data_IF_305089313731
#
_entry.id   IF_305089313731
#
_cell.length_a   1.000
_cell.length_b   1.000
_cell.length_c   1.000
_cell.angle_alpha   90.00
_cell.angle_beta   90.00
_cell.angle_gamma   90.00
#
_symmetry.space_group_name_H-M   'P 1'
#
loop_
_entity.id
_entity.type
_entity.pdbx_description
1 polymer ?
#
# COMPACT_ATOMS: atom_id res chain seq x y z
N UNK A 1 -3.34 -13.45 -28.03
CA UNK A 1 -2.48 -12.41 -26.84
C UNK A 1 -3.02 -11.54 -26.70
N UNK A 2 -3.32 -10.93 -25.51
CA UNK A 2 -4.26 -9.34 -25.33
C UNK A 2 -5.05 -10.01 -24.68
N UNK A 3 -4.81 -10.47 -23.16
CA UNK A 3 -5.75 -10.33 -21.80
C UNK A 3 -5.18 -9.92 -20.49
N UNK A 4 -4.26 -10.17 -20.40
CA UNK A 4 -3.50 -10.05 -19.29
C UNK A 4 -3.52 -8.60 -18.09
N UNK A 5 -3.86 -7.53 -19.06
CA UNK A 5 -4.07 -6.53 -18.49
C UNK A 5 -5.41 -6.23 -18.47
N UNK A 6 -6.45 -6.83 -18.78
CA UNK A 6 -7.54 -7.08 -18.45
C UNK A 6 -8.54 -6.46 -16.75
N UNK A 7 -7.67 -5.90 -16.16
CA UNK A 7 -8.42 -5.04 -15.29
C UNK A 7 -8.52 -5.17 -13.82
N UNK A 8 -9.19 -6.25 -13.87
CA UNK A 8 -9.65 -6.81 -12.39
C UNK A 8 -9.14 -7.86 -11.56
N UNK A 9 -8.96 -9.04 -11.56
CA UNK A 9 -8.31 -9.73 -10.89
C UNK A 9 -6.83 -9.84 -10.47
N UNK A 10 -6.26 -9.35 -11.50
CA UNK A 10 -4.76 -9.45 -11.63
C UNK A 10 -4.24 -8.18 -10.71
N UNK A 11 -4.77 -6.98 -10.67
CA UNK A 11 -3.91 -5.78 -10.21
C UNK A 11 -4.56 -6.14 -8.41
N UNK A 12 -5.90 -6.90 -7.82
CA UNK A 12 -5.74 -7.18 -6.48
C UNK A 12 -4.90 -8.07 -5.95
N UNK A 13 -4.17 -8.93 -6.71
CA UNK A 13 -3.36 -9.23 -6.09
C UNK A 13 -1.93 -8.99 -6.24
N UNK A 14 -1.89 -7.75 -7.20
CA UNK A 14 -1.07 -6.37 -7.31
C UNK A 14 -0.99 -5.88 -5.61
N UNK A 15 -1.86 -5.54 -5.65
CA UNK A 15 -2.15 -4.37 -4.20
C UNK A 15 -2.26 -5.01 -3.07
N UNK A 16 -2.52 -6.22 -2.79
CA UNK A 16 -1.58 -7.24 -1.70
C UNK A 16 -0.23 -7.68 -1.76
N UNK A 17 0.27 -7.68 -2.51
CA UNK A 17 1.77 -8.17 -2.86
C UNK A 17 2.64 -6.25 -3.04
N UNK A 18 2.03 -5.23 -3.20
CA UNK A 18 2.85 -4.26 -2.48
C UNK A 18 2.76 -4.09 -1.26
N UNK A 19 1.20 -4.27 -0.62
CA UNK A 19 1.60 -3.69 0.20
C UNK A 19 1.65 -5.01 1.78
N UNK A 20 2.12 -5.86 1.23
CA UNK A 20 3.10 -6.90 1.72
C UNK A 20 4.06 -7.06 1.36
N UNK A 21 5.25 -5.69 0.64
CA UNK A 21 6.28 -5.43 0.39
C UNK A 21 6.55 -4.09 1.25
N UNK A 22 5.71 -3.23 1.42
CA UNK A 22 5.89 -1.92 2.23
C UNK A 22 6.06 -2.07 3.42
N UNK A 23 5.10 -3.04 4.10
CA UNK A 23 4.67 -3.32 5.35
C UNK A 23 6.24 -4.05 5.84
N UNK A 24 7.38 -4.78 5.01
CA UNK A 24 8.16 -5.43 5.72
C UNK A 24 9.42 -4.60 6.00
N UNK A 25 9.02 -3.51 5.53
CA UNK A 25 10.51 -2.33 5.82
C UNK A 25 10.69 -1.97 6.75
N UNK A 26 11.78 -1.64 7.08
CA UNK A 26 11.72 -1.48 8.75
C UNK A 26 11.15 0.11 9.03
N UNK A 27 10.69 0.22 10.42
CA UNK A 27 9.94 1.40 10.67
C UNK A 27 10.49 2.74 10.26
N UNK A 28 11.64 3.02 9.75
CA UNK A 28 11.87 4.21 9.57
C UNK A 28 11.60 4.46 7.92
N UNK A 29 12.07 3.31 7.35
CA UNK A 29 11.86 3.37 5.63
C UNK A 29 10.37 3.51 5.36
N UNK A 30 9.54 2.86 6.60
CA UNK A 30 8.00 2.85 6.39
C UNK A 30 7.62 4.07 6.79
N UNK A 31 7.71 4.88 7.83
CA UNK A 31 7.90 6.05 7.99
C UNK A 31 7.98 7.08 7.03
N UNK A 32 9.01 6.71 6.38
CA UNK A 32 9.40 7.81 5.14
C UNK A 32 8.56 7.47 4.21
N UNK A 33 7.98 6.61 3.66
CA UNK A 33 7.48 6.04 2.61
C UNK A 33 5.99 7.01 2.71
N UNK A 34 5.54 6.54 4.16
CA UNK A 34 4.07 6.89 4.54
C UNK A 34 3.85 9.11 4.47
N UNK A 35 5.17 9.62 4.79
CA UNK A 35 5.05 10.33 5.10
C UNK A 35 5.07 11.58 3.44
N UNK A 36 6.03 10.77 2.28
CA UNK A 36 6.15 11.08 0.82
C UNK A 36 5.26 11.00 0.39
N UNK A 37 3.76 10.21 0.63
CA UNK A 37 2.45 10.25 -0.14
C UNK A 37 0.87 10.47 0.94
N UNK A 38 1.70 10.24 2.11
CA UNK A 38 0.22 10.30 2.79
C UNK A 38 -0.18 11.47 3.66
N UNK A 39 -0.80 12.74 3.14
CA UNK A 39 -0.87 13.66 3.54
C UNK A 39 -2.52 13.57 4.42
N UNK A 40 -2.17 13.18 5.77
CA UNK A 40 -3.88 13.50 6.26
C UNK A 40 -3.99 14.97 7.32
N UNK A 41 -5.33 15.83 7.07
CA UNK A 41 -4.96 16.73 8.06
C UNK A 41 -4.72 16.61 9.49
N UNK A 42 -4.07 16.87 10.42
CA UNK A 42 -3.63 16.54 11.55
C UNK A 42 -3.10 15.66 12.06
N UNK A 43 -2.20 15.10 10.77
CA UNK A 43 -1.22 13.80 11.54
C UNK A 43 0.33 14.79 11.04
N UNK A 44 1.31 14.72 12.17
CA UNK A 44 2.39 14.68 11.51
C UNK A 44 3.56 12.85 12.10
N UNK A 45 3.59 12.32 10.94
CA UNK A 45 4.66 11.63 10.81
C UNK A 45 6.23 11.70 11.65
N UNK A 46 6.14 13.03 11.85
CA UNK A 46 7.55 13.54 12.29
C UNK A 46 7.61 13.28 13.87
N UNK A 47 6.43 13.14 14.64
CA UNK A 47 6.09 13.10 15.68
C UNK A 47 5.88 11.74 16.18
N UNK A 48 6.00 11.15 15.64
CA UNK A 48 5.76 9.42 15.61
C UNK A 48 6.63 8.21 15.33
N UNK A 49 7.19 7.24 16.30
CA UNK A 49 7.62 6.23 15.67
C UNK A 49 6.69 5.78 15.07
N UNK A 50 7.18 4.36 13.63
CA UNK A 50 6.09 3.91 12.76
C UNK A 50 6.37 2.25 13.50
N UNK A 51 5.11 1.57 13.93
CA UNK A 51 5.21 0.30 14.30
C UNK A 51 4.20 -0.47 13.15
N UNK A 52 4.52 -1.97 13.27
CA UNK A 52 3.65 -2.73 12.13
C UNK A 52 2.83 -3.57 13.55
N UNK A 53 1.65 -3.49 14.03
CA UNK A 53 0.73 -4.23 14.51
C UNK A 53 0.31 -4.78 14.13
N UNK A 54 -0.35 -6.32 14.69
CA UNK A 54 -1.43 -7.16 13.98
C UNK A 54 -2.06 -7.30 14.56
N UNK A 55 -3.73 -6.88 14.34
CA UNK A 55 -5.17 -6.86 14.65
C UNK A 55 -5.58 -7.83 13.90
N UNK A 56 -6.88 -8.63 14.54
CA UNK A 56 -7.55 -9.43 14.40
C UNK A 56 -9.08 -8.59 13.80
N UNK A 57 -9.25 -8.59 12.13
CA UNK A 57 -10.12 -7.94 11.52
C UNK A 57 -10.63 -8.88 10.32
N UNK A 58 -11.32 -9.68 10.73
CA UNK A 58 -12.54 -10.97 9.89
C UNK A 58 -12.96 -10.06 8.99
N UNK A 59 -13.13 -10.53 7.78
CA UNK A 59 -13.55 -10.01 6.62
C UNK A 59 -15.45 -9.64 6.70
N UNK A 60 -15.36 -8.38 6.29
CA UNK A 60 -16.50 -7.40 6.60
C UNK A 60 -17.55 -8.51 5.86
N UNK A 61 -18.46 -8.67 5.97
CA UNK A 61 -19.64 -9.76 5.51
C UNK A 61 -19.42 -11.22 5.42
N UNK A 62 -18.35 -11.72 5.49
CA UNK A 62 -18.57 -12.67 5.65
C UNK A 62 -18.36 -13.80 6.45
N UNK A 63 -19.18 -14.91 6.60
CA UNK A 63 -19.16 -15.51 8.13
C UNK A 63 -17.81 -15.78 8.64
N UNK A 64 -18.09 -15.48 10.34
CA UNK A 64 -16.69 -15.04 11.31
C UNK A 64 -15.73 -16.43 11.41
N UNK A 65 -15.33 -16.65 10.49
CA UNK A 65 -14.83 -18.16 10.43
C UNK A 65 -13.22 -18.46 9.63
N UNK A 66 -13.60 -16.83 8.37
CA UNK A 66 -12.35 -16.92 7.89
C UNK A 66 -11.51 -15.51 8.44
N UNK A 67 -10.45 -15.65 9.37
CA UNK A 67 -9.99 -15.50 10.26
C UNK A 67 -8.65 -15.06 9.45
N UNK A 68 -8.38 -13.70 9.32
CA UNK A 68 -7.09 -12.74 8.12
C UNK A 68 -6.54 -12.04 9.41
N UNK A 69 -5.34 -12.14 10.08
CA UNK A 69 -4.76 -11.28 10.47
C UNK A 69 -4.44 -10.09 9.57
N UNK A 70 -5.06 -9.19 10.05
CA UNK A 70 -4.91 -7.54 9.18
C UNK A 70 -3.45 -7.29 9.98
N UNK A 71 -2.89 -6.29 9.48
CA UNK A 71 -1.23 -5.68 9.58
C UNK A 71 -2.04 -4.28 9.34
N UNK A 72 -2.12 -3.35 11.01
CA UNK A 72 -2.58 -2.27 10.82
C UNK A 72 -1.25 -1.53 11.40
N UNK A 73 -0.88 0.12 10.74
CA UNK A 73 -0.09 1.12 11.46
C UNK A 73 0.16 1.44 12.94
N UNK A 74 0.78 0.94 13.97
CA UNK A 74 0.63 1.62 15.05
C UNK A 74 1.66 2.85 15.40
N UNK A 75 1.10 4.00 15.22
CA UNK A 75 2.20 5.38 15.16
C UNK A 75 2.13 6.03 17.07
N UNK A 76 3.62 5.27 17.09
CA UNK A 76 3.35 5.93 18.67
C UNK A 76 4.15 7.22 18.71
N UNK A 77 3.62 8.07 19.21
CA UNK A 77 3.87 9.25 19.71
C UNK A 77 5.03 9.71 20.58
N UNK A 78 6.30 10.29 20.22
CA UNK A 78 7.48 10.07 20.02
C UNK A 78 8.17 10.89 22.04
N UNK A 79 6.37 11.64 22.04
CA UNK A 79 6.73 12.38 23.36
C UNK A 79 5.79 11.88 24.71
N UNK A 80 4.28 11.62 24.10
CA UNK A 80 3.62 11.52 24.55
C UNK A 80 3.70 9.83 25.08
N UNK A 81 3.80 9.50 24.02
CA UNK A 81 3.83 7.47 23.91
C UNK A 81 2.59 7.00 23.33
N UNK A 82 2.02 7.97 23.33
CA UNK A 82 0.53 7.36 22.94
C UNK A 82 0.11 6.51 21.48
N UNK A 83 -0.13 5.55 21.42
CA UNK A 83 -0.99 5.14 19.98
C UNK A 83 -1.59 5.82 19.62
N UNK A 84 -1.26 5.83 18.07
CA UNK A 84 -2.35 6.06 17.35
C UNK A 84 -2.69 5.10 16.03
N UNK A 85 -3.59 4.14 15.81
CA UNK A 85 -3.76 3.69 14.92
C UNK A 85 -3.64 4.06 13.29
N UNK A 86 -3.42 3.90 12.13
CA UNK A 86 -3.14 4.22 10.96
C UNK A 86 -3.13 2.81 10.10
N UNK A 87 -4.47 2.77 9.31
CA UNK A 87 -5.45 1.89 8.20
C UNK A 87 -5.21 2.32 6.92
N UNK A 88 -3.90 1.78 6.16
CA UNK A 88 -3.75 2.26 5.09
C UNK A 88 -4.29 0.39 3.75
N UNK A 89 -4.91 0.92 3.23
CA UNK A 89 -5.67 0.43 1.89
C UNK A 89 -5.24 0.92 0.44
N UNK A 90 -4.67 -0.45 -0.36
CA UNK A 90 -4.58 -0.32 -1.53
C UNK A 90 -5.61 -0.77 -2.55
N UNK A 91 -6.37 -0.08 -3.49
CA UNK A 91 -7.75 -0.62 -3.88
C UNK A 91 -7.51 -0.11 -5.46
N UNK A 92 -7.88 -1.65 -5.69
CA UNK A 92 -7.93 -1.42 -7.50
C UNK A 92 -9.55 -0.98 -8.36
N UNK A 93 -10.30 -1.15 -7.50
CA UNK A 93 -11.77 -0.58 -8.06
C UNK A 93 -12.01 0.27 -6.42
N UNK A 94 -13.25 1.39 -6.74
CA UNK A 94 -14.16 1.91 -6.14
C UNK A 94 -14.69 0.98 -5.72
N UNK A 95 -14.94 0.77 -4.07
CA UNK A 95 -15.62 0.18 -2.85
C UNK A 95 -16.38 0.84 -2.31
N UNK A 96 -17.74 0.60 -2.81
CA UNK A 96 -19.10 2.07 -1.98
C UNK A 96 -18.94 1.41 -0.47
N UNK A 97 -18.39 -0.10 -0.08
CA UNK A 97 -18.15 -0.35 1.41
C UNK A 97 -17.48 0.13 2.09
N UNK A 98 -16.30 0.86 1.96
CA UNK A 98 -15.61 0.94 2.40
C UNK A 98 -15.71 1.77 3.75
N UNK A 99 -16.45 2.96 3.67
CA UNK A 99 -16.67 3.83 4.76
C UNK A 99 -17.18 2.56 5.63
N UNK A 100 -18.15 1.95 5.51
CA UNK A 100 -18.56 1.23 6.87
C UNK A 100 -17.61 0.46 7.49
N UNK A 101 -16.44 -0.48 6.59
CA UNK A 101 -15.26 -1.18 6.93
C UNK A 101 -14.43 -0.71 7.37
N UNK A 102 -14.03 0.45 7.02
CA UNK A 102 -12.85 1.51 7.87
C UNK A 102 -14.08 1.70 9.35
N UNK A 103 -15.45 2.08 9.68
CA UNK A 103 -15.37 2.00 10.73
C UNK A 103 -15.90 0.97 11.60
N UNK A 104 -15.87 -0.54 10.94
CA UNK A 104 -15.89 -1.49 11.89
C UNK A 104 -14.95 -2.18 12.41
N UNK A 105 -13.65 -1.36 11.03
CA UNK A 105 -12.23 -1.64 11.62
C UNK A 105 -11.30 -1.13 13.17
N UNK A 106 -12.36 0.63 12.85
CA UNK A 106 -11.61 1.17 13.77
C UNK A 106 -12.48 0.76 15.41
N UNK A 107 -14.15 0.23 15.60
CA UNK A 107 -14.17 -0.27 16.72
C UNK A 107 -13.63 -1.73 16.88
N UNK A 108 -13.09 -2.64 16.03
CA UNK A 108 -12.22 -3.77 16.60
C UNK A 108 -11.39 -3.45 17.00
N UNK A 109 -10.24 -2.45 16.41
CA UNK A 109 -8.88 -1.96 16.69
C UNK A 109 -9.41 -1.36 18.28
N UNK A 110 -9.78 -0.45 17.96
CA UNK A 110 -10.37 0.06 19.70
C UNK A 110 -10.60 -1.20 21.15
N UNK A 111 -11.55 -2.23 20.37
CA UNK A 111 -12.08 -3.12 21.35
C UNK A 111 -10.58 -3.75 22.17
N UNK A 112 -9.25 -4.00 20.66
CA UNK A 112 -8.30 -5.20 21.13
C UNK A 112 -7.51 -4.37 21.81
N UNK A 113 -7.59 -3.33 21.73
CA UNK A 113 -6.39 -1.88 22.07
C UNK A 113 -6.47 -1.68 24.23
N UNK A 114 -8.48 -1.91 24.06
CA UNK A 114 -8.18 -1.66 25.33
C UNK A 114 -8.16 -3.12 25.95
N UNK A 115 -8.51 -3.61 25.67
CA UNK A 115 -8.22 -5.75 26.44
C UNK A 115 -7.21 -5.94 26.42
N UNK A 116 -5.97 -5.55 25.47
CA UNK A 116 -4.52 -5.68 25.25
C UNK A 116 -3.98 -4.99 26.87
N UNK A 117 -4.57 -3.44 27.37
CA UNK A 117 -4.16 -2.42 28.21
C UNK A 117 -5.03 -2.99 29.32
N UNK A 118 -5.92 -3.73 29.90
CA UNK A 118 -7.02 -3.61 31.01
C UNK A 118 -7.79 -2.41 30.98
N UNK A 119 -8.04 -1.66 29.95
CA UNK A 119 -8.79 -0.50 30.25
C UNK A 119 -10.46 -0.72 30.31
N UNK A 120 -11.00 -0.39 31.85
CA UNK A 120 -12.21 -0.24 31.67
C UNK A 120 -12.84 0.92 32.61
N UNK A 121 -13.80 1.38 32.58
CA UNK A 121 -14.68 1.42 33.56
C UNK A 121 -15.54 3.15 32.99
N UNK A 122 -15.55 3.95 33.21
CA UNK A 122 -16.63 5.27 32.99
C UNK A 122 -14.87 6.44 32.59
N UNK A 123 -15.19 6.77 31.54
CA UNK A 123 -14.15 7.42 30.46
C UNK A 123 -13.46 7.15 29.59
N UNK A 124 -13.71 5.61 29.04
CA UNK A 124 -13.02 4.77 27.52
C UNK A 124 -12.74 5.70 26.82
N UNK A 125 -13.94 6.74 25.94
CA UNK A 125 -13.39 7.65 24.84
C UNK A 125 -12.25 8.18 25.43
N UNK A 126 -12.02 9.14 26.26
CA UNK A 126 -11.12 9.78 26.42
C UNK A 126 -9.41 9.12 26.23
N UNK A 127 -9.38 7.60 26.36
CA UNK A 127 -8.37 7.06 26.70
C UNK A 127 -8.22 6.24 25.37
N UNK A 128 -9.22 6.43 24.20
CA UNK A 128 -9.36 5.19 23.20
C UNK A 128 -8.20 5.93 21.79
N UNK A 129 -7.33 5.70 21.23
CA UNK A 129 -6.60 5.67 20.27
C UNK A 129 -7.01 6.42 19.43
N UNK A 130 -6.22 7.73 18.76
CA UNK A 130 -6.77 8.18 17.84
C UNK A 130 -6.74 6.75 16.18
N UNK A 131 -7.93 7.23 15.24
CA UNK A 131 -7.61 6.19 14.31
C UNK A 131 -7.93 7.26 13.02
N UNK A 132 -6.35 7.05 12.12
CA UNK A 132 -6.66 7.83 11.21
C UNK A 132 -6.75 6.15 9.75
N UNK A 133 -7.11 6.85 8.40
CA UNK A 133 -7.45 5.72 7.56
C UNK A 133 -7.19 6.18 6.31
N UNK A 134 -6.35 5.54 5.40
CA UNK A 134 -5.93 5.98 4.15
C UNK A 134 -5.92 5.09 2.91
N UNK A 135 -7.29 5.44 1.64
CA UNK A 135 -6.96 4.53 0.56
C UNK A 135 -6.71 5.26 -0.48
N UNK A 136 -5.60 4.44 -1.07
CA UNK A 136 -4.43 4.60 -2.25
C UNK A 136 -5.82 3.91 -3.46
N UNK A 137 -5.77 4.64 -4.41
CA UNK A 137 -6.45 3.96 -5.42
C UNK A 137 -5.47 4.27 -6.57
N UNK A 138 -5.40 3.06 -7.20
CA UNK A 138 -4.50 2.30 -8.42
C UNK A 138 -5.53 2.82 -9.85
N UNK A 139 -6.57 2.30 -9.35
CA UNK A 139 -7.23 2.73 -11.26
C UNK A 139 -7.15 4.21 -11.92
N UNK A 140 -7.18 4.49 -13.19
CA UNK A 140 -6.80 5.64 -13.62
C UNK A 140 -8.48 5.99 -13.85
N UNK A 141 -9.89 5.44 -13.45
CA UNK A 141 -10.77 5.58 -13.58
C UNK A 141 -11.03 6.72 -12.24
N UNK A 142 -12.28 8.46 -12.60
CA UNK A 142 -12.28 9.37 -11.60
C UNK A 142 -13.07 8.24 -10.42
N UNK A 143 -12.18 8.61 -9.39
CA UNK A 143 -12.95 8.08 -8.01
C UNK A 143 -14.20 8.57 -7.97
N UNK A 144 -15.36 8.24 -8.28
CA UNK A 144 -16.67 8.66 -8.09
C UNK A 144 -17.47 8.09 -6.88
N UNK A 145 -16.64 7.51 -6.23
CA UNK A 145 -18.04 7.44 -4.47
C UNK A 145 -17.29 8.90 -4.13
N UNK A 146 -16.90 9.71 -4.18
CA UNK A 146 -16.63 11.42 -3.87
C UNK A 146 -18.10 11.30 -3.56
N UNK A 147 -18.08 12.01 -1.78
CA UNK A 147 -19.29 12.72 -1.68
C UNK A 147 -18.66 14.33 -2.02
N UNK A 148 -18.04 14.44 -3.49
CA UNK A 148 -17.00 15.41 -3.52
C UNK A 148 -18.39 16.36 -4.65
N UNK A 149 -19.50 15.66 -5.22
CA UNK A 149 -20.63 16.58 -5.34
C UNK A 149 -20.76 17.47 -4.52
N UNK A 150 -20.98 18.99 -4.27
CA UNK A 150 -21.01 19.87 -3.38
C UNK A 150 -22.44 19.79 -2.38
N UNK A 151 -23.10 18.71 -3.02
CA UNK A 151 -24.77 18.50 -2.28
C UNK A 151 -24.76 17.05 -1.85
N UNK A 152 -23.35 16.60 -1.76
CA UNK A 152 -23.79 15.31 -1.04
C UNK A 152 -23.65 15.68 0.41
N UNK A 153 -24.59 15.94 0.78
CA UNK A 153 -25.01 15.90 2.12
C UNK A 153 -24.36 15.00 3.25
N UNK A 154 -23.38 14.28 3.08
CA UNK A 154 -22.24 13.51 3.90
C UNK A 154 -21.02 13.75 4.15
N UNK A 155 -20.36 14.62 3.52
CA UNK A 155 -18.89 15.63 3.44
C UNK A 155 -18.81 15.62 4.97
N UNK A 156 -19.46 15.88 5.84
CA UNK A 156 -19.35 15.63 7.45
C UNK A 156 -18.94 14.26 8.16
N UNK A 157 -18.50 13.18 6.99
CA UNK A 157 -18.12 11.93 7.47
C UNK A 157 -17.08 11.10 6.62
N UNK A 158 -16.38 11.99 6.12
CA UNK A 158 -15.04 11.30 5.65
C UNK A 158 -14.12 10.41 6.77
N UNK A 159 -14.45 9.21 6.64
CA UNK A 159 -13.47 8.36 7.92
C UNK A 159 -12.39 7.59 7.26
N UNK A 160 -12.03 8.19 6.21
CA UNK A 160 -10.78 8.29 5.70
C UNK A 160 -10.09 9.18 4.64
N UNK A 161 -8.73 9.49 4.31
CA UNK A 161 -8.27 10.38 3.19
C UNK A 161 -8.21 9.35 1.70
N UNK A 162 -8.61 9.53 0.72
CA UNK A 162 -8.40 8.91 -1.09
C UNK A 162 -7.12 9.67 -1.25
N UNK A 163 -6.52 8.90 -1.76
CA UNK A 163 -5.66 9.09 -2.32
C UNK A 163 -5.07 8.30 -3.45
N UNK A 164 -5.41 9.38 -4.59
CA UNK A 164 -5.01 9.17 -5.85
C UNK A 164 -4.05 9.40 -6.92
N UNK A 165 -3.01 9.20 -7.10
CA UNK A 165 -1.15 9.92 -7.26
C UNK A 165 -1.70 9.47 -8.97
N UNK A 166 -1.75 10.67 -9.30
CA UNK A 166 -1.21 11.11 -10.89
C UNK A 166 0.25 10.47 -10.75
N UNK A 167 0.47 9.85 -12.67
CA UNK A 167 1.81 9.76 -13.53
C UNK A 167 2.45 10.60 -12.85
N UNK A 168 2.05 11.80 -13.30
CA UNK A 168 3.26 12.96 -13.48
C UNK A 168 3.97 13.21 -11.59
N UNK A 169 2.62 13.09 -10.42
CA UNK A 169 3.08 12.89 -9.23
C UNK A 169 3.71 12.03 -8.92
N UNK A 170 3.72 10.43 -9.70
CA UNK A 170 4.36 9.21 -9.24
C UNK A 170 6.00 9.94 -9.58
N UNK A 171 5.89 10.08 -10.68
CA UNK A 171 6.90 10.56 -11.59
C UNK A 171 8.21 11.58 -10.81
N UNK A 172 7.16 12.53 -10.41
CA UNK A 172 8.02 13.64 -9.40
C UNK A 172 8.15 13.74 -8.22
N UNK A 173 7.36 12.43 -7.13
CA UNK A 173 8.04 12.08 -5.98
C UNK A 173 8.79 11.21 -6.12
N UNK A 174 9.23 9.91 -6.98
CA UNK A 174 10.16 8.98 -7.00
C UNK A 174 9.95 8.89 -5.72
N UNK A 175 11.32 7.25 -5.64
CA UNK A 175 10.92 6.44 -4.69
C UNK A 175 10.48 5.17 -5.25
N UNK A 176 10.76 4.07 -4.35
CA UNK A 176 10.64 2.73 -4.30
C UNK A 176 9.00 2.84 -4.45
N UNK A 177 8.44 2.98 -3.44
CA UNK A 177 6.93 2.95 -3.46
C UNK A 177 5.82 3.89 -4.81
N UNK A 178 6.42 4.62 -5.04
CA UNK A 178 6.16 5.59 -6.17
C UNK A 178 6.02 4.38 -7.42
N UNK A 179 7.31 3.84 -8.19
CA UNK A 179 8.07 3.22 -8.53
C UNK A 179 6.62 1.31 -8.63
N UNK A 180 6.62 1.42 -7.63
CA UNK A 180 5.55 -0.16 -7.37
C UNK A 180 4.37 0.68 -8.18
N UNK A 181 3.90 1.44 -7.78
CA UNK A 181 2.36 2.27 -8.42
C UNK A 181 3.05 2.56 -9.54
N UNK A 182 3.56 3.49 -10.24
CA UNK A 182 3.63 3.45 -11.48
C UNK A 182 3.54 2.62 -12.58
N UNK A 183 4.21 1.02 -12.03
CA UNK A 183 4.19 0.28 -12.79
C UNK A 183 2.93 -0.58 -12.60
N UNK A 184 2.47 -0.74 -11.97
CA UNK A 184 1.24 -1.37 -11.55
C UNK A 184 -0.11 -0.16 -12.10
N UNK A 185 -0.06 0.54 -12.24
CA UNK A 185 -1.21 1.59 -13.23
C UNK A 185 -1.10 1.21 -14.40
N UNK A 186 -0.22 0.37 -15.05
CA UNK A 186 -0.27 0.34 -16.76
C UNK A 186 -1.37 -0.51 -16.90
N UNK A 187 -2.17 0.03 -18.25
CA UNK A 187 -2.67 -0.53 -19.36
C UNK A 187 -2.74 -1.62 -20.04
N UNK A 188 -1.65 -2.05 -20.24
CA UNK A 188 -0.72 -3.17 -21.32
C UNK A 188 0.69 -3.39 -20.69
N UNK A 189 0.94 -4.36 -22.04
CA UNK A 189 1.58 -4.76 -21.34
C UNK A 189 3.28 -4.09 -21.95
N UNK A 190 3.41 -3.27 -22.94
CA UNK A 190 4.27 -2.53 -23.19
C UNK A 190 4.79 -1.21 -22.57
N UNK A 191 3.31 -0.64 -21.85
CA UNK A 191 3.60 0.22 -20.77
C UNK A 191 4.22 -0.09 -19.73
N UNK A 192 3.87 -1.49 -19.28
CA UNK A 192 4.76 -2.04 -18.22
C UNK A 192 5.76 -1.89 -18.51
N UNK A 193 6.27 -2.94 -19.71
CA UNK A 193 7.83 -3.30 -19.71
C UNK A 193 8.33 -1.50 -19.35
N UNK A 194 8.35 -0.51 -20.81
CA UNK A 194 8.55 1.09 -20.77
C UNK A 194 8.37 1.42 -19.52
N UNK A 195 7.60 1.40 -18.59
CA UNK A 195 7.88 1.91 -17.09
C UNK A 195 8.93 1.67 -16.27
N UNK A 196 8.41 -0.14 -16.33
CA UNK A 196 9.95 -0.56 -15.81
C UNK A 196 11.37 -0.27 -16.41
N UNK A 197 11.32 -0.17 -17.39
CA UNK A 197 13.09 0.66 -17.93
C UNK A 197 13.12 2.37 -17.39
N UNK A 198 12.08 2.83 -17.78
CA UNK A 198 12.39 4.00 -17.01
C UNK A 198 12.61 4.28 -15.67
N UNK A 199 11.91 3.62 -14.71
CA UNK A 199 12.62 3.31 -12.86
C UNK A 199 13.74 3.04 -13.42
N UNK A 200 14.13 1.92 -13.97
CA UNK A 200 15.73 1.33 -13.49
C UNK A 200 16.61 2.75 -14.31
N UNK A 201 16.31 2.78 -15.26
CA UNK A 201 17.29 3.60 -16.19
C UNK A 201 17.02 5.50 -15.53
N UNK A 202 16.03 5.86 -15.06
CA UNK A 202 15.63 7.55 -14.73
C UNK A 202 15.55 7.89 -13.51
N UNK A 203 15.28 6.57 -12.65
CA UNK A 203 14.69 7.25 -11.59
C UNK A 203 16.21 7.42 -10.50
N UNK A 204 17.31 6.80 -10.54
CA UNK A 204 18.22 6.90 -9.77
C UNK A 204 18.31 6.37 -8.27
N UNK A 205 17.22 5.28 -8.12
CA UNK A 205 17.14 4.76 -7.09
C UNK A 205 18.31 4.13 -6.74
N UNK A 206 18.40 4.56 -5.50
CA UNK A 206 19.61 3.46 -4.58
C UNK A 206 19.87 2.47 -4.78
N UNK A 207 21.05 1.95 -4.70
CA UNK A 207 21.27 0.25 -4.76
C UNK A 207 20.25 -0.65 -4.22
N UNK A 208 20.03 -0.66 -2.91
CA UNK A 208 18.98 -1.08 -2.24
C UNK A 208 17.61 -1.12 -3.08
N UNK A 209 17.11 -0.05 -2.85
CA UNK A 209 15.84 0.20 -3.79
C UNK A 209 15.94 -0.54 -5.04
N UNK A 210 16.82 -0.24 -5.53
CA UNK A 210 16.56 -1.11 -7.48
C UNK A 210 16.57 -2.37 -7.01
N UNK A 211 17.21 -3.30 -6.26
CA UNK A 211 17.09 -4.43 -5.88
C UNK A 211 15.79 -5.17 -5.33
N UNK A 212 14.86 -4.35 -4.20
CA UNK A 212 13.73 -4.34 -3.76
C UNK A 212 12.56 -4.20 -5.03
N UNK A 213 12.79 -3.54 -5.97
CA UNK A 213 11.99 -2.74 -6.83
C UNK A 213 12.11 -4.09 -8.40
N UNK A 214 13.28 -4.51 -8.60
CA UNK A 214 13.60 -5.47 -9.55
C UNK A 214 12.88 -6.95 -8.56
N UNK A 215 12.95 -7.38 -7.23
CA UNK A 215 12.45 -8.41 -6.81
C UNK A 215 11.06 -8.36 -6.78
N UNK A 216 10.63 -6.49 -6.70
CA UNK A 216 8.91 -7.02 -7.05
C UNK A 216 8.19 -7.54 -8.46
N UNK A 217 9.06 -6.37 -9.34
CA UNK A 217 9.01 -7.11 -10.82
C UNK A 217 8.73 -8.33 -11.09
N UNK A 218 10.00 -8.95 -10.81
CA UNK A 218 9.83 -10.58 -10.79
C UNK A 218 9.19 -11.25 -9.84
N UNK A 219 8.28 -11.29 -8.99
CA UNK A 219 7.33 -11.37 -8.01
C UNK A 219 5.95 -11.40 -9.00
N UNK A 220 5.94 -10.21 -9.80
CA UNK A 220 4.48 -9.70 -10.38
C UNK A 220 4.55 -10.85 -12.03
N UNK A 221 5.42 -11.40 -12.60
CA UNK A 221 5.55 -12.17 -13.56
C UNK A 221 5.39 -13.48 -13.52
N UNK A 222 4.77 -14.33 -14.29
CA UNK A 222 4.20 -15.47 -14.54
C UNK A 222 5.72 -16.45 -14.83
N UNK A 223 6.35 -17.06 -14.51
CA UNK A 223 7.86 -17.47 -14.75
C UNK A 223 7.70 -18.69 -16.12
N UNK A 224 6.42 -18.89 -16.50
CA UNK A 224 6.17 -19.93 -17.83
C UNK A 224 5.83 -18.93 -18.64
N UNK A 225 5.64 -17.52 -18.92
CA UNK A 225 5.57 -16.61 -19.35
C UNK A 225 6.22 -16.09 -20.35
N UNK A 226 6.13 -15.60 -21.36
CA UNK A 226 6.79 -14.99 -22.40
C UNK A 226 7.30 -13.62 -22.26
N UNK A 227 6.00 -13.00 -21.16
CA UNK A 227 6.36 -11.67 -20.64
C UNK A 227 7.36 -11.72 -19.63
N UNK A 228 7.49 -12.34 -19.30
CA UNK A 228 9.05 -13.48 -18.04
C UNK A 228 10.20 -13.00 -18.65
N UNK A 229 10.24 -13.67 -20.29
CA UNK A 229 11.58 -13.65 -20.89
C UNK A 229 11.74 -12.55 -21.49
N UNK A 230 10.61 -11.58 -21.82
CA UNK A 230 11.16 -10.53 -22.84
C UNK A 230 11.50 -9.59 -21.33
N UNK A 231 11.22 -9.59 -20.06
CA UNK A 231 11.40 -8.30 -19.24
C UNK A 231 12.50 -8.70 -18.48
N UNK A 232 12.84 -10.02 -18.48
CA UNK A 232 14.21 -10.46 -17.95
C UNK A 232 15.31 -9.99 -19.10
N UNK A 233 14.91 -10.23 -20.57
CA UNK A 233 15.88 -9.88 -21.58
C UNK A 233 16.48 -8.58 -21.35
N UNK A 234 15.41 -7.80 -21.82
CA UNK A 234 15.40 -5.79 -21.24
C UNK A 234 16.24 -5.42 -19.58
N UNK A 235 15.74 -6.60 -18.22
CA UNK A 235 17.04 -5.75 -17.55
C UNK A 235 17.97 -6.49 -17.60
N UNK A 236 18.57 -7.41 -18.31
CA UNK A 236 19.63 -7.96 -18.49
C UNK A 236 20.67 -7.22 -19.27
N UNK A 237 19.84 -6.34 -20.35
CA UNK A 237 20.83 -5.20 -20.80
C UNK A 237 21.24 -3.99 -20.36
N UNK A 238 20.82 -3.87 -19.18
CA UNK A 238 21.93 -3.21 -17.81
C UNK A 238 22.18 -3.63 -16.96
N UNK A 239 23.65 -3.24 -17.29
CA UNK A 239 24.69 -3.90 -16.37
C UNK A 239 24.59 -3.87 -14.98
N UNK A 240 24.08 -3.33 -14.08
CA UNK A 240 23.89 -2.80 -12.76
C UNK A 240 22.62 -4.00 -12.10
N UNK A 241 21.38 -3.94 -13.26
CA UNK A 241 20.58 -5.45 -12.69
C UNK A 241 20.93 -6.58 -13.09
N UNK A 242 21.58 -6.76 -14.46
CA UNK A 242 22.35 -8.41 -14.35
C UNK A 242 22.98 -8.59 -13.71
N UNK A 243 23.92 -8.30 -12.40
CA UNK A 243 24.34 -8.34 -11.39
C UNK A 243 23.14 -8.38 -10.71
N UNK A 244 22.53 -7.99 -10.29
CA UNK A 244 21.07 -8.10 -9.20
C UNK A 244 20.71 -9.48 -9.37
N UNK A 245 19.99 -9.48 -10.89
CA UNK A 245 19.16 -10.62 -11.33
C UNK A 245 19.97 -12.04 -10.96
N UNK A 246 21.06 -12.19 -11.39
CA UNK A 246 21.82 -13.80 -10.81
C UNK A 246 21.62 -13.77 -9.43
N UNK A 247 22.01 -13.21 -8.26
CA UNK A 247 21.35 -13.02 -6.89
C UNK A 247 20.05 -13.25 -6.74
N UNK A 248 19.06 -13.55 -7.60
CA UNK A 248 17.52 -13.21 -7.14
C UNK A 248 17.19 -15.12 -7.68
N UNK A 249 17.98 -15.23 -8.66
CA UNK A 249 17.77 -16.14 -9.50
C UNK A 249 18.27 -17.60 -8.53
N UNK A 250 19.48 -17.39 -7.76
CA UNK A 250 20.01 -18.39 -7.31
C UNK A 250 19.33 -18.30 -5.71
N UNK A 251 18.55 -17.21 -5.46
CA UNK A 251 18.33 -17.28 -3.99
C UNK A 251 16.74 -17.81 -3.93
N UNK A 252 16.08 -18.57 -5.02
CA UNK A 252 14.69 -18.93 -5.08
C UNK A 252 15.20 -20.33 -5.61
N UNK A 253 16.12 -21.08 -5.70
CA UNK A 253 16.66 -22.22 -6.24
C UNK A 253 17.07 -22.80 -5.12
N UNK A 254 17.17 -22.60 -3.88
CA UNK A 254 17.11 -22.92 -2.86
C UNK A 254 15.81 -23.21 -2.14
#
# INVERSE_FOLDING_TARGET
MDNRFEVNAIIQGYCNKIFNEIINYDSDELADILKSFVKIPGLNFDHYYVEVEYVHLPKFFQDADVSTDNKIINLVHKITHHSTYFYLALQAKVDYMMPFRIEDYRVRTWAQYLEKNNITGDNINDRLPMFYSAVIYLDSDKWDADGTTPDATWSWYQVYTVINLSEQQLIQKKGIFCAMLYIVKSNNFNQFADRIINVVCEWNLEKRNLLRFVNFVYSLLDKDSNEHTVIINMLLEHNDVANMLSSVQNELLV
#
